data_IF_108477666650
#
_entry.id   IF_108477666650
#
_cell.length_a   1.000
_cell.length_b   1.000
_cell.length_c   1.000
_cell.angle_alpha   90.00
_cell.angle_beta   90.00
_cell.angle_gamma   90.00
#
_symmetry.space_group_name_H-M   'P 1'
#
loop_
_entity.id
_entity.type
_entity.pdbx_description
1 polymer ?
#
# COMPACT_ATOMS: atom_id res chain seq x y z
N UNK A 1 -2.12 -16.49 9.56
CA UNK A 1 -1.68 -17.00 10.67
C UNK A 1 -2.53 -15.66 12.03
N UNK A 2 -1.71 -16.16 13.16
CA UNK A 2 -1.76 -14.76 14.01
C UNK A 2 -1.32 -13.40 13.71
N UNK A 3 -2.15 -12.61 13.58
CA UNK A 3 -1.64 -11.10 13.01
C UNK A 3 -1.90 -10.27 14.64
N UNK A 4 -0.94 -9.83 15.41
CA UNK A 4 -0.98 -8.68 16.41
C UNK A 4 -1.52 -7.19 15.52
N UNK A 5 -2.74 -6.79 16.30
CA UNK A 5 -3.48 -5.72 15.71
C UNK A 5 -3.21 -3.96 16.04
N UNK A 6 -1.98 -3.73 17.15
CA UNK A 6 -1.68 -3.05 17.37
C UNK A 6 -0.30 -2.68 17.15
N UNK A 7 0.63 -3.68 16.70
CA UNK A 7 1.80 -3.62 16.77
C UNK A 7 2.26 -4.04 15.19
N UNK A 8 1.18 -4.76 14.63
CA UNK A 8 1.35 -4.97 13.29
C UNK A 8 2.24 -6.59 12.73
N UNK A 9 2.65 -7.20 13.90
CA UNK A 9 3.40 -7.79 13.40
C UNK A 9 2.62 -9.20 13.46
N UNK A 10 3.29 -10.35 12.55
CA UNK A 10 2.41 -11.50 11.96
C UNK A 10 3.33 -12.80 12.19
N UNK A 11 2.60 -13.85 12.69
CA UNK A 11 3.22 -15.51 12.86
C UNK A 11 4.27 -15.34 11.31
N UNK A 12 3.58 -15.16 10.10
CA UNK A 12 3.68 -15.69 8.81
C UNK A 12 4.48 -14.00 8.38
N UNK A 13 5.86 -13.89 8.16
CA UNK A 13 6.21 -12.67 7.55
C UNK A 13 7.35 -12.51 6.72
N UNK A 14 7.31 -11.59 5.84
CA UNK A 14 8.96 -11.61 5.16
C UNK A 14 10.02 -11.17 6.05
N UNK A 15 9.35 -10.10 6.58
CA UNK A 15 10.25 -9.09 7.50
C UNK A 15 10.90 -9.07 8.74
N UNK A 16 11.66 -9.46 9.32
CA UNK A 16 12.32 -9.80 10.62
C UNK A 16 11.45 -9.21 11.67
N UNK A 17 11.63 -7.31 11.61
CA UNK A 17 11.18 -6.91 12.13
C UNK A 17 9.78 -6.34 12.55
N UNK A 18 9.09 -7.03 11.63
CA UNK A 18 7.15 -7.48 11.78
C UNK A 18 6.67 -9.20 12.00
N UNK A 19 7.93 -9.87 12.56
CA UNK A 19 7.91 -11.32 13.17
C UNK A 19 7.33 -11.51 14.38
N UNK A 20 5.87 -11.59 14.95
CA UNK A 20 5.66 -12.50 16.51
C UNK A 20 7.10 -13.31 16.74
N UNK A 21 7.22 -12.73 18.04
CA UNK A 21 8.58 -13.08 18.26
C UNK A 21 8.08 -13.78 19.90
N UNK A 22 6.81 -14.30 20.21
CA UNK A 22 6.35 -14.58 21.18
C UNK A 22 5.42 -15.91 20.94
N UNK A 23 5.37 -16.97 21.55
CA UNK A 23 4.46 -17.91 21.73
C UNK A 23 2.88 -17.85 21.51
N UNK A 24 2.18 -17.63 20.30
CA UNK A 24 0.88 -17.49 20.44
C UNK A 24 0.49 -18.87 20.13
N UNK A 25 -0.35 -19.43 20.98
CA UNK A 25 -1.33 -21.00 20.93
C UNK A 25 -2.84 -20.28 20.03
N UNK A 26 -3.06 -20.83 19.10
CA UNK A 26 -4.34 -20.43 18.04
C UNK A 26 -4.86 -21.09 17.68
N UNK A 27 -6.14 -21.51 17.09
CA UNK A 27 -7.07 -22.87 16.57
C UNK A 27 -7.57 -21.35 15.31
N UNK A 28 -7.89 -22.80 14.00
CA UNK A 28 -8.64 -21.94 12.84
C UNK A 28 -9.83 -22.38 13.36
N UNK A 29 -10.86 -21.42 12.99
CA UNK A 29 -12.73 -21.79 12.88
C UNK A 29 -12.95 -21.12 11.52
N UNK A 30 -14.02 -22.05 11.25
CA UNK A 30 -14.83 -21.31 10.53
C UNK A 30 -16.08 -20.54 10.78
N UNK A 31 -16.32 -19.41 10.63
CA UNK A 31 -17.68 -19.03 10.96
C UNK A 31 -18.76 -18.69 10.05
N UNK A 32 -20.24 -19.39 9.99
CA UNK A 32 -21.22 -19.08 8.99
C UNK A 32 -21.33 -17.56 8.77
N UNK A 33 -21.47 -16.75 8.02
CA UNK A 33 -21.56 -15.79 7.71
C UNK A 33 -23.14 -15.69 7.27
N UNK A 34 -24.01 -14.79 8.09
CA UNK A 34 -25.31 -15.09 7.62
C UNK A 34 -25.14 -13.71 6.58
N UNK A 35 -25.84 -13.99 4.93
CA UNK A 35 -25.41 -13.15 3.67
C UNK A 35 -26.15 -12.11 3.86
N UNK A 36 -26.02 -10.58 3.76
CA UNK A 36 -26.17 -9.25 4.11
C UNK A 36 -27.27 -9.20 3.04
N UNK A 37 -27.49 -9.71 1.63
CA UNK A 37 -28.14 -9.62 0.71
C UNK A 37 -29.38 -10.10 0.51
N UNK A 38 -29.45 -11.35 1.64
CA UNK A 38 -30.80 -11.91 1.52
C UNK A 38 -30.59 -12.93 2.56
N UNK A 39 -30.57 -13.27 4.31
CA UNK A 39 -30.91 -13.73 5.29
C UNK A 39 -31.29 -15.21 5.24
N UNK A 40 -32.51 -15.64 4.20
CA UNK A 40 -32.65 -16.96 3.51
C UNK A 40 -31.73 -17.89 2.07
N UNK A 41 -30.38 -17.20 1.83
CA UNK A 41 -29.69 -17.70 1.65
C UNK A 41 -28.56 -18.70 2.12
N UNK A 42 -27.84 -19.19 1.39
CA UNK A 42 -26.62 -20.24 2.70
C UNK A 42 -25.35 -19.12 2.94
N UNK A 43 -25.09 -19.93 3.82
CA UNK A 43 -24.70 -19.39 5.00
C UNK A 43 -23.06 -19.11 4.37
N UNK A 44 -22.02 -17.94 4.55
CA UNK A 44 -20.76 -17.51 3.93
C UNK A 44 -20.13 -18.36 4.62
N UNK A 45 -18.99 -19.24 4.29
CA UNK A 45 -18.36 -19.73 5.63
C UNK A 45 -17.00 -18.85 5.28
N UNK A 46 -16.77 -18.51 6.71
CA UNK A 46 -15.21 -17.53 6.88
C UNK A 46 -14.47 -18.29 7.95
N UNK A 47 -12.93 -18.31 7.21
CA UNK A 47 -12.03 -18.80 8.12
C UNK A 47 -11.16 -18.17 8.97
N UNK A 48 -10.83 -18.07 10.67
CA UNK A 48 -11.03 -17.11 10.80
C UNK A 48 -9.70 -18.06 12.30
N UNK A 49 -9.38 -17.38 12.57
CA UNK A 49 -8.85 -17.82 13.61
C UNK A 49 -9.22 -17.17 15.42
N UNK A 50 -9.43 -18.26 16.40
CA UNK A 50 -9.81 -17.92 17.45
C UNK A 50 -8.57 -16.47 18.48
N UNK A 51 -7.80 -16.30 18.14
CA UNK A 51 -6.93 -14.90 18.47
C UNK A 51 -6.65 -14.03 17.43
N UNK A 52 -8.12 -13.85 16.43
CA UNK A 52 -8.68 -12.75 15.85
C UNK A 52 -8.89 -11.53 16.98
N UNK A 53 -8.87 -10.51 16.53
CA UNK A 53 -9.63 -9.25 17.51
C UNK A 53 -10.77 -9.12 16.67
N UNK A 54 -11.74 -9.00 17.00
CA UNK A 54 -13.27 -8.92 16.53
C UNK A 54 -13.11 -7.78 15.05
N UNK A 55 -12.35 -6.77 15.09
CA UNK A 55 -11.85 -5.90 14.14
C UNK A 55 -11.41 -6.88 13.14
N UNK A 56 -10.33 -7.74 13.16
CA UNK A 56 -9.71 -8.66 12.02
C UNK A 56 -11.03 -9.67 11.63
N UNK A 57 -11.74 -10.11 12.52
CA UNK A 57 -13.15 -11.22 12.05
C UNK A 57 -13.98 -10.47 10.94
N UNK A 58 -14.22 -9.16 11.41
CA UNK A 58 -15.01 -8.11 10.26
C UNK A 58 -14.39 -8.47 9.09
N UNK A 59 -13.12 -7.57 9.35
CA UNK A 59 -12.67 -7.38 7.81
C UNK A 59 -12.26 -8.76 7.03
N UNK A 60 -12.33 -9.95 7.62
CA UNK A 60 -12.05 -11.35 6.65
C UNK A 60 -13.30 -12.09 6.07
N UNK A 61 -14.60 -11.58 7.56
CA UNK A 61 -15.92 -11.41 6.98
C UNK A 61 -16.80 -10.78 5.44
N UNK A 62 -15.98 -9.42 5.59
CA UNK A 62 -15.99 -8.42 4.20
C UNK A 62 -15.37 -8.98 3.28
N UNK A 63 -14.01 -9.37 3.54
CA UNK A 63 -13.06 -10.12 2.24
C UNK A 63 -13.76 -11.15 1.62
N UNK A 64 -14.50 -12.64 2.53
CA UNK A 64 -15.24 -13.18 1.68
C UNK A 64 -16.24 -13.12 1.02
N UNK A 65 -17.64 -11.85 1.91
CA UNK A 65 -18.84 -11.59 1.66
C UNK A 65 -18.50 -10.59 0.07
N UNK A 66 -17.86 -9.59 0.25
CA UNK A 66 -17.36 -8.70 -0.94
C UNK A 66 -16.25 -9.32 -1.90
N UNK A 67 -15.74 -10.69 -2.05
CA UNK A 67 -14.66 -11.19 -2.48
C UNK A 67 -14.62 -10.41 -4.03
N UNK A 68 -15.79 -10.39 -4.80
CA UNK A 68 -15.47 -9.68 -6.02
C UNK A 68 -16.10 -8.27 -6.01
N UNK A 69 -16.14 -7.07 -5.39
CA UNK A 69 -16.32 -6.13 -5.11
C UNK A 69 -15.06 -5.10 -4.86
N UNK A 70 -14.91 -4.31 -5.59
CA UNK A 70 -14.29 -3.41 -5.68
C UNK A 70 -14.11 -3.08 -4.09
N UNK A 71 -12.75 -2.72 -3.65
CA UNK A 71 -12.27 -2.41 -2.20
C UNK A 71 -13.24 -0.98 -1.64
N UNK A 72 -12.85 0.20 -1.99
CA UNK A 72 -13.53 1.40 -2.27
C UNK A 72 -14.87 1.32 -2.16
N UNK A 73 -15.79 0.49 -2.31
CA UNK A 73 -17.17 0.04 -2.83
C UNK A 73 -17.93 -1.00 -1.60
N UNK A 74 -16.58 -1.31 -0.66
CA UNK A 74 -17.43 -1.79 0.50
C UNK A 74 -17.21 -1.08 1.98
N UNK A 75 -18.86 -1.87 2.48
CA UNK A 75 -18.58 -1.46 4.24
C UNK A 75 -17.69 -1.29 4.47
N UNK A 76 -16.61 -0.57 5.75
CA UNK A 76 -15.77 -0.60 6.67
C UNK A 76 -16.46 -1.31 7.93
N UNK A 77 -14.89 -2.11 8.29
CA UNK A 77 -15.24 -2.56 9.96
C UNK A 77 -15.85 -1.94 10.82
N UNK A 78 -15.09 -0.68 10.29
CA UNK A 78 -15.81 0.09 11.78
C UNK A 78 -17.03 0.94 12.11
N UNK A 79 -17.33 0.71 10.54
CA UNK A 79 -18.88 1.05 10.86
C UNK A 79 -20.03 -0.15 10.97
N UNK A 80 -19.55 -1.15 10.79
CA UNK A 80 -20.12 -2.29 11.14
C UNK A 80 -20.21 -3.47 12.53
N UNK A 81 -21.06 -3.15 13.24
CA UNK A 81 -21.18 -4.71 14.02
C UNK A 81 -21.37 -6.36 13.71
N UNK A 82 -20.86 -6.89 14.65
CA UNK A 82 -20.36 -8.16 14.70
C UNK A 82 -21.66 -9.16 15.12
N UNK A 83 -22.39 -9.10 14.89
CA UNK A 83 -24.15 -10.26 15.78
C UNK A 83 -23.19 -11.53 16.01
N UNK A 84 -23.22 -12.18 17.24
CA UNK A 84 -23.02 -13.58 17.20
C UNK A 84 -24.01 -14.38 17.28
N UNK A 85 -24.95 -14.94 16.74
CA UNK A 85 -26.17 -15.73 16.61
C UNK A 85 -26.02 -17.10 17.38
N UNK A 86 -26.44 -16.91 18.89
CA UNK A 86 -26.62 -18.24 19.38
C UNK A 86 -28.28 -18.88 19.40
N UNK A 87 -28.57 -19.60 18.81
CA UNK A 87 -29.69 -20.38 18.59
C UNK A 87 -30.87 -19.45 17.77
N UNK A 88 -32.04 -19.53 17.88
CA UNK A 88 -33.32 -18.64 17.24
C UNK A 88 -33.14 -17.34 17.53
N UNK A 89 -33.02 -17.19 19.26
CA UNK A 89 -33.55 -16.11 20.05
C UNK A 89 -31.95 -14.98 20.18
N UNK A 90 -31.05 -15.67 20.68
CA UNK A 90 -30.19 -15.15 21.21
C UNK A 90 -28.97 -14.27 20.23
N UNK A 91 -28.58 -13.19 19.97
CA UNK A 91 -27.74 -12.58 19.55
C UNK A 91 -26.83 -11.47 20.74
N UNK A 92 -25.96 -11.47 20.21
CA UNK A 92 -24.58 -10.99 21.03
C UNK A 92 -23.81 -10.09 20.63
N UNK A 93 -24.06 -8.80 20.30
CA UNK A 93 -23.01 -8.06 19.87
C UNK A 93 -21.63 -8.49 20.56
N UNK A 94 -20.34 -8.27 19.71
CA UNK A 94 -18.91 -8.45 19.80
C UNK A 94 -18.31 -7.33 19.60
N UNK A 95 -17.50 -6.81 20.15
CA UNK A 95 -16.60 -5.85 19.69
C UNK A 95 -15.40 -5.83 20.22
N UNK A 96 -14.18 -5.17 19.95
CA UNK A 96 -13.13 -4.95 19.94
C UNK A 96 -12.34 -4.66 21.70
N UNK A 97 -13.84 -4.07 22.15
CA UNK A 97 -13.48 -3.58 23.55
C UNK A 97 -15.14 -3.16 23.91
N UNK A 98 -15.92 -3.64 25.12
CA UNK A 98 -16.63 -3.28 25.62
C UNK A 98 -16.58 -3.60 27.48
N UNK A 99 -17.97 -3.96 27.84
CA UNK A 99 -17.90 -4.17 29.38
C UNK A 99 -17.07 -5.68 29.56
N UNK A 100 -16.99 -6.39 29.08
CA UNK A 100 -16.29 -7.90 29.39
C UNK A 100 -15.11 -7.29 29.29
N UNK A 101 -14.27 -6.06 28.53
CA UNK A 101 -12.76 -6.44 28.37
C UNK A 101 -11.80 -6.62 29.40
N UNK A 102 -10.88 -7.22 29.72
CA UNK A 102 -10.10 -7.70 30.47
C UNK A 102 -8.66 -6.57 30.70
N UNK A 103 -8.99 -6.11 31.99
CA UNK A 103 -7.80 -4.92 32.19
C UNK A 103 -7.06 -5.66 33.87
N UNK A 104 -6.27 -5.55 33.29
CA UNK A 104 -4.63 -6.24 34.62
C UNK A 104 -3.73 -4.83 34.37
N UNK A 105 -4.00 -4.37 35.88
CA UNK A 105 -2.93 -3.07 36.09
C UNK A 105 -3.70 -2.19 35.22
N UNK A 106 -2.82 -1.91 34.28
CA UNK A 106 -2.44 -0.30 33.33
C UNK A 106 -2.47 -1.17 32.03
N UNK A 107 -2.89 -2.46 32.05
CA UNK A 107 -3.08 -2.98 30.24
C UNK A 107 -4.40 -3.22 29.72
N UNK A 108 -4.65 -3.00 28.60
CA UNK A 108 -6.30 -3.46 28.56
C UNK A 108 -6.08 -4.21 27.08
N UNK A 109 -6.67 -5.77 27.00
CA UNK A 109 -6.55 -6.71 26.29
C UNK A 109 -7.69 -6.26 24.87
N UNK A 110 -7.45 -6.23 24.17
CA UNK A 110 -8.25 -6.40 22.98
C UNK A 110 -9.20 -7.83 23.20
N UNK A 111 -10.29 -7.82 22.70
CA UNK A 111 -11.47 -8.76 22.78
C UNK A 111 -10.73 -9.58 21.37
N UNK A 112 -10.78 -11.07 21.43
CA UNK A 112 -10.93 -11.91 20.25
C UNK A 112 -11.89 -12.97 20.68
N UNK A 113 -12.28 -13.61 19.64
CA UNK A 113 -13.03 -14.70 19.44
C UNK A 113 -12.84 -15.47 20.69
N UNK A 114 -11.87 -15.84 21.05
CA UNK A 114 -11.33 -16.63 22.30
C UNK A 114 -11.97 -16.17 23.57
N UNK A 115 -12.16 -14.94 23.70
CA UNK A 115 -12.71 -13.70 24.93
C UNK A 115 -14.24 -14.82 24.85
N UNK A 116 -14.71 -14.63 23.80
CA UNK A 116 -16.65 -14.52 24.02
C UNK A 116 -16.47 -16.34 23.82
N UNK A 117 -15.45 -17.11 23.70
CA UNK A 117 -15.79 -18.36 23.67
C UNK A 117 -16.55 -18.90 22.51
N UNK A 118 -16.22 -18.15 21.07
CA UNK A 118 -17.13 -18.78 19.93
C UNK A 118 -16.53 -19.46 19.78
N UNK A 119 -17.38 -20.75 19.53
CA UNK A 119 -17.08 -22.40 18.80
C UNK A 119 -17.01 -22.05 17.60
N UNK A 120 -15.83 -23.31 16.95
CA UNK A 120 -16.30 -23.57 15.41
C UNK A 120 -17.71 -23.69 14.98
N UNK A 121 -17.97 -23.25 13.51
CA UNK A 121 -19.88 -23.10 12.99
C UNK A 121 -20.75 -22.28 13.28
N UNK A 122 -20.24 -21.37 14.88
CA UNK A 122 -21.12 -20.48 15.09
C UNK A 122 -21.23 -19.56 14.28
N UNK A 123 -22.95 -19.19 14.06
CA UNK A 123 -23.50 -18.30 13.30
C UNK A 123 -22.90 -16.56 13.63
N UNK A 124 -22.78 -16.15 12.67
CA UNK A 124 -22.75 -14.72 13.12
C UNK A 124 -22.95 -13.78 11.86
N UNK A 125 -23.18 -12.39 12.19
CA UNK A 125 -23.97 -11.34 10.80
C UNK A 125 -23.24 -10.36 10.98
N UNK A 126 -22.55 -9.65 9.72
CA UNK A 126 -22.57 -8.35 10.14
C UNK A 126 -23.69 -7.41 9.68
N UNK A 127 -23.97 -6.20 10.98
CA UNK A 127 -24.69 -5.26 10.56
C UNK A 127 -24.59 -4.52 10.89
N UNK A 128 -25.05 -2.73 9.74
CA UNK A 128 -24.84 -2.01 9.71
C UNK A 128 -24.97 -1.02 11.31
N UNK A 129 -24.19 -0.66 12.06
CA UNK A 129 -23.79 0.19 12.89
C UNK A 129 -25.27 1.16 13.21
N UNK A 130 -26.18 0.63 13.76
CA UNK A 130 -27.04 1.62 14.23
C UNK A 130 -26.79 3.19 15.38
N UNK A 131 -26.18 4.25 14.47
CA UNK A 131 -25.63 5.00 14.84
C UNK A 131 -27.14 5.71 15.57
N UNK A 132 -26.73 5.28 16.90
CA UNK A 132 -28.12 6.22 17.84
C UNK A 132 -27.72 7.40 17.78
N UNK A 133 -28.36 8.16 16.43
CA UNK A 133 -28.91 9.78 16.47
C UNK A 133 -29.00 10.41 17.82
N UNK A 134 -28.47 10.71 18.58
CA UNK A 134 -28.90 11.16 19.77
C UNK A 134 -29.21 12.70 18.85
N UNK A 135 -30.67 12.86 19.20
CA UNK A 135 -31.32 14.33 18.88
C UNK A 135 -31.35 15.23 17.85
N UNK A 136 -32.23 14.51 16.86
CA UNK A 136 -33.15 15.32 16.34
C UNK A 136 -34.20 15.07 16.65
N UNK A 137 -35.50 16.04 16.88
CA UNK A 137 -37.15 15.56 17.17
C UNK A 137 -37.55 15.23 16.00
N UNK A 138 -38.01 14.34 15.84
CA UNK A 138 -39.25 14.00 14.84
C UNK A 138 -40.40 14.68 14.49
N UNK A 139 -40.23 15.74 13.72
CA UNK A 139 -41.60 16.65 13.47
C UNK A 139 -41.08 17.78 12.12
N UNK A 140 -40.75 16.45 10.94
CA UNK A 140 -40.61 17.19 9.48
C UNK A 140 -41.11 15.84 9.02
N UNK A 141 -42.00 15.75 8.20
CA UNK A 141 -42.85 15.26 7.01
C UNK A 141 -42.27 15.51 5.84
N UNK A 142 -41.18 15.23 5.52
CA UNK A 142 -41.38 15.10 3.74
C UNK A 142 -41.17 14.21 3.00
N UNK A 143 -41.99 13.97 2.14
CA UNK A 143 -42.50 12.87 1.68
C UNK A 143 -41.55 12.19 0.50
N UNK A 144 -41.65 10.75 0.02
CA UNK A 144 -40.37 10.50 -1.10
C UNK A 144 -41.15 10.48 -2.32
N UNK A 145 -40.47 11.51 -3.08
CA UNK A 145 -40.73 11.68 -4.48
C UNK A 145 -39.22 12.18 -5.07
N UNK A 146 -38.30 12.09 -5.82
CA UNK A 146 -37.14 11.98 -6.63
C UNK A 146 -36.82 13.43 -6.28
N UNK A 147 -35.12 13.45 -6.92
CA UNK A 147 -34.06 14.39 -7.28
C UNK A 147 -33.25 13.51 -7.78
N UNK A 148 -32.75 13.67 -9.10
CA UNK A 148 -31.10 13.32 -9.89
C UNK A 148 -30.43 14.30 -9.46
N UNK A 149 -29.07 13.50 -8.87
CA UNK A 149 -28.07 13.96 -9.70
C UNK A 149 -27.33 15.80 -9.69
N UNK A 150 -25.99 15.74 -9.09
CA UNK A 150 -25.35 16.87 -8.74
C UNK A 150 -25.44 18.00 -7.93
N UNK A 151 -24.37 18.30 -7.34
CA UNK A 151 -24.09 19.07 -6.44
C UNK A 151 -24.13 19.42 -5.08
N UNK A 152 -23.11 19.56 -4.25
CA UNK A 152 -22.73 19.93 -3.31
C UNK A 152 -21.04 20.42 -3.14
N UNK A 153 -20.81 20.99 -3.61
CA UNK A 153 -19.54 22.00 -3.67
C UNK A 153 -19.50 22.80 -2.77
N UNK A 154 -18.79 22.55 -1.37
CA UNK A 154 -18.76 23.34 -0.69
C UNK A 154 -17.02 23.38 0.10
N UNK A 155 -16.14 23.85 -0.26
CA UNK A 155 -14.93 24.54 -0.36
C UNK A 155 -14.53 23.90 1.42
N UNK A 156 -13.29 23.03 1.08
CA UNK A 156 -12.41 22.80 2.23
C UNK A 156 -10.90 23.11 1.44
N UNK A 157 -10.10 24.20 1.60
CA UNK A 157 -9.02 24.71 1.22
C UNK A 157 -8.04 23.94 2.37
N UNK A 158 -6.98 23.14 1.96
CA UNK A 158 -6.40 22.45 2.52
C UNK A 158 -4.78 21.91 2.20
N UNK A 159 -3.71 21.55 1.99
CA UNK A 159 -2.48 21.11 0.77
C UNK A 159 -3.07 19.70 1.14
N UNK A 160 -2.53 18.70 0.06
CA UNK A 160 -2.19 17.13 0.31
C UNK A 160 -1.02 16.83 1.68
N UNK A 161 -1.94 16.79 2.42
CA UNK A 161 -0.66 16.08 3.27
C UNK A 161 -0.36 14.66 3.90
N UNK A 162 0.72 14.60 3.57
CA UNK A 162 1.84 13.23 3.57
C UNK A 162 1.38 11.96 4.00
N UNK A 163 1.53 10.89 3.21
CA UNK A 163 0.81 9.60 3.09
C UNK A 163 2.13 8.95 4.10
N UNK A 164 1.75 8.98 5.10
CA UNK A 164 2.00 7.96 6.46
C UNK A 164 0.67 7.01 6.70
N UNK A 165 1.10 6.03 6.55
CA UNK A 165 0.15 4.40 6.64
C UNK A 165 -0.26 4.74 8.11
N UNK A 166 -1.84 5.31 8.05
CA UNK A 166 -2.69 5.57 9.01
C UNK A 166 -3.40 3.86 9.23
N UNK A 167 -2.67 3.06 10.09
CA UNK A 167 -3.44 2.25 10.71
C UNK A 167 -4.89 2.54 11.17
N UNK A 168 -5.99 2.24 11.91
CA UNK A 168 -6.92 2.81 12.31
C UNK A 168 -6.92 2.94 13.57
N UNK A 169 -7.14 4.59 13.75
CA UNK A 169 -5.92 5.47 14.89
C UNK A 169 -7.19 4.85 15.91
N UNK A 170 -6.84 3.20 17.03
CA UNK A 170 -7.34 3.56 18.31
C UNK A 170 -6.47 4.32 18.93
N UNK A 171 -6.61 5.77 18.57
CA UNK A 171 -5.87 6.42 19.86
C UNK A 171 -5.70 6.25 21.13
N UNK A 172 -4.78 5.93 21.49
CA UNK A 172 -4.53 5.21 22.85
C UNK A 172 -5.30 6.49 23.70
N UNK A 173 -6.67 5.99 24.72
CA UNK A 173 -6.82 7.04 25.43
C UNK A 173 -5.98 7.67 26.52
N UNK A 174 -5.36 8.83 25.83
CA UNK A 174 -4.18 9.05 26.86
C UNK A 174 -4.75 9.79 28.38
N UNK A 175 -5.76 9.79 28.30
CA UNK A 175 -7.12 10.40 29.58
C UNK A 175 -6.99 9.65 30.60
N UNK A 176 -6.81 8.36 30.04
CA UNK A 176 -6.95 6.58 30.94
C UNK A 176 -5.66 6.33 31.85
N UNK A 177 -4.50 6.58 31.15
CA UNK A 177 -3.40 5.55 31.74
C UNK A 177 -3.41 4.43 30.99
N UNK A 178 -3.92 3.32 30.32
CA UNK A 178 -4.09 2.39 30.17
C UNK A 178 -3.33 2.33 28.70
N UNK A 179 -2.52 1.37 28.48
CA UNK A 179 -2.38 0.71 27.14
C UNK A 179 -2.85 -0.30 26.92
N UNK A 180 -3.26 -0.54 25.62
CA UNK A 180 -3.70 -1.39 24.83
C UNK A 180 -2.76 -2.42 24.47
N UNK A 181 -3.31 -3.72 24.23
CA UNK A 181 -2.78 -4.85 23.58
C UNK A 181 -3.47 -6.19 22.90
N UNK A 182 -2.78 -7.30 22.04
CA UNK A 182 -3.84 -8.09 21.93
C UNK A 182 -3.21 -9.49 21.82
N UNK A 183 -2.17 -9.48 21.20
CA UNK A 183 -1.17 -10.46 21.65
C UNK A 183 0.31 -10.76 21.94
N UNK A 184 0.59 -9.25 21.78
CA UNK A 184 2.23 -8.77 22.32
C UNK A 184 2.05 -7.89 23.19
N UNK A 185 2.08 -8.20 24.55
CA UNK A 185 2.58 -6.62 25.54
C UNK A 185 4.14 -6.70 24.87
N UNK A 186 4.14 -5.09 24.65
CA UNK A 186 5.76 -4.37 24.49
C UNK A 186 6.31 -3.65 26.01
N UNK A 187 6.76 -4.55 26.82
CA UNK A 187 6.91 -4.19 28.15
C UNK A 187 8.46 -2.76 27.85
N UNK A 188 8.28 -1.59 28.01
CA UNK A 188 8.75 -0.57 28.00
C UNK A 188 10.02 -1.28 28.29
N UNK A 189 11.05 -1.23 28.43
CA UNK A 189 12.11 -1.83 28.97
C UNK A 189 13.09 -1.03 30.03
N UNK A 190 11.63 -0.72 31.25
CA UNK A 190 12.36 0.14 32.32
C UNK A 190 12.77 -0.61 33.64
N UNK A 191 11.45 -1.79 33.42
CA UNK A 191 10.94 -2.21 35.20
C UNK A 191 10.81 -4.10 34.75
N UNK A 192 11.77 -4.41 34.57
CA UNK A 192 11.77 -6.40 34.83
C UNK A 192 12.91 -6.76 35.86
N UNK A 193 12.91 -6.72 36.86
CA UNK A 193 13.91 -7.89 37.90
C UNK A 193 13.60 -9.45 37.11
N UNK A 194 14.74 -9.59 36.77
CA UNK A 194 15.04 -11.13 36.40
C UNK A 194 13.94 -12.62 36.85
N UNK A 195 12.77 -12.20 37.27
CA UNK A 195 12.20 -13.26 37.23
C UNK A 195 10.63 -13.55 36.24
N UNK A 196 10.48 -13.15 35.48
CA UNK A 196 9.82 -13.72 34.11
C UNK A 196 9.82 -13.89 32.90
N UNK A 197 10.74 -14.82 32.40
CA UNK A 197 11.08 -15.29 31.44
C UNK A 197 9.92 -16.25 30.62
N UNK A 198 9.19 -15.37 30.56
CA UNK A 198 8.16 -15.61 29.38
C UNK A 198 8.35 -15.83 28.25
N UNK A 199 8.92 -16.76 27.62
CA UNK A 199 9.42 -17.57 26.36
C UNK A 199 9.51 -16.20 25.12
N UNK A 200 10.89 -15.44 25.07
CA UNK A 200 11.44 -15.48 24.06
C UNK A 200 11.71 -16.49 23.20
N UNK A 201 11.11 -16.62 21.95
CA UNK A 201 11.69 -17.66 21.32
C UNK A 201 13.36 -17.90 20.66
N UNK A 202 13.47 -18.86 21.11
CA UNK A 202 14.88 -19.12 20.00
C UNK A 202 15.10 -18.15 18.26
N UNK A 203 16.07 -17.35 18.25
CA UNK A 203 16.47 -16.84 16.96
C UNK A 203 15.86 -17.41 15.91
N UNK A 204 16.97 -18.69 15.97
CA UNK A 204 16.77 -19.78 14.81
C UNK A 204 15.18 -20.54 14.62
N UNK A 205 14.55 -20.54 15.12
CA UNK A 205 12.66 -20.64 15.04
C UNK A 205 12.23 -19.55 14.52
N UNK A 206 12.25 -18.45 14.37
CA UNK A 206 12.06 -17.47 13.38
C UNK A 206 12.58 -17.50 11.87
N UNK A 207 13.92 -17.57 11.88
CA UNK A 207 14.46 -17.97 11.04
C UNK A 207 13.66 -18.88 9.45
N UNK A 208 13.41 -19.62 10.75
CA UNK A 208 12.35 -21.31 9.53
C UNK A 208 11.17 -20.33 9.67
N UNK A 209 10.41 -19.40 9.76
CA UNK A 209 9.43 -19.04 10.17
C UNK A 209 9.43 -17.98 8.68
N UNK A 210 9.94 -17.15 8.91
CA UNK A 210 10.51 -16.23 7.57
C UNK A 210 10.69 -17.33 6.25
N UNK A 211 11.65 -18.65 6.56
CA UNK A 211 12.53 -19.18 5.49
C UNK A 211 11.18 -19.89 4.83
N UNK A 212 10.15 -20.57 5.67
CA UNK A 212 8.80 -21.06 5.09
C UNK A 212 7.88 -19.80 4.30
N UNK A 213 8.09 -18.82 5.01
CA UNK A 213 7.37 -17.58 4.23
C UNK A 213 7.57 -17.32 2.97
N UNK A 214 9.05 -17.28 3.01
CA UNK A 214 9.36 -17.04 1.47
C UNK A 214 9.70 -18.20 0.47
N UNK A 215 9.88 -19.65 1.08
CA UNK A 215 9.33 -20.36 0.03
C UNK A 215 7.84 -20.67 -0.90
N UNK A 216 6.63 -20.15 0.63
CA UNK A 216 5.47 -20.00 0.16
C UNK A 216 5.29 -19.18 -1.34
N UNK A 217 6.22 -17.97 -1.03
CA UNK A 217 6.11 -16.75 -1.74
C UNK A 217 6.58 -16.87 -3.08
N UNK A 218 7.68 -17.71 -3.01
CA UNK A 218 8.65 -17.76 -4.21
C UNK A 218 8.25 -17.44 -5.46
N UNK A 219 7.50 -18.55 -5.91
CA UNK A 219 7.14 -18.80 -7.27
C UNK A 219 6.30 -17.68 -8.15
N UNK A 220 5.26 -16.59 -6.98
CA UNK A 220 4.71 -15.35 -7.30
C UNK A 220 5.89 -14.06 -7.06
N UNK A 221 7.23 -14.27 -6.39
CA UNK A 221 7.72 -13.55 -6.84
C UNK A 221 9.06 -13.67 -8.08
N UNK A 222 8.81 -14.82 -8.28
CA UNK A 222 9.72 -15.18 -9.60
C UNK A 222 9.14 -14.54 -10.78
N UNK A 223 7.62 -15.22 -10.51
CA UNK A 223 7.00 -14.89 -11.82
C UNK A 223 6.55 -13.15 -12.28
N UNK A 224 6.48 -12.70 -11.16
CA UNK A 224 6.88 -11.23 -10.87
C UNK A 224 8.17 -10.66 -11.56
N UNK A 225 9.52 -11.07 -11.44
CA UNK A 225 10.60 -10.26 -11.67
C UNK A 225 10.37 -10.71 -12.99
N UNK A 226 10.76 -12.15 -13.33
CA UNK A 226 10.64 -12.26 -14.87
C UNK A 226 9.82 -11.52 -16.13
N UNK A 227 8.61 -11.54 -15.48
CA UNK A 227 7.81 -10.46 -16.37
C UNK A 227 8.25 -9.15 -16.35
N UNK A 228 8.11 -8.57 -15.45
CA UNK A 228 8.78 -7.52 -15.29
C UNK A 228 10.37 -7.14 -15.96
N UNK A 229 11.24 -8.06 -16.11
CA UNK A 229 12.23 -8.50 -16.97
C UNK A 229 12.27 -9.11 -18.22
N UNK A 230 11.09 -9.21 -18.71
CA UNK A 230 11.39 -9.79 -20.12
C UNK A 230 10.70 -8.86 -21.28
N UNK A 231 11.41 -8.64 -22.40
CA UNK A 231 11.15 -8.15 -23.50
C UNK A 231 9.78 -8.88 -23.98
N UNK A 232 10.09 -10.05 -24.31
CA UNK A 232 8.22 -10.80 -24.77
C UNK A 232 7.91 -11.23 -23.26
N UNK A 233 6.34 -11.01 -23.47
CA UNK A 233 5.62 -12.05 -22.46
C UNK A 233 4.39 -11.90 -22.77
N UNK A 234 4.14 -13.32 -23.07
CA UNK A 234 2.86 -13.79 -23.46
C UNK A 234 2.04 -13.39 -24.90
N UNK A 235 3.48 -12.80 -25.71
CA UNK A 235 2.87 -12.94 -27.13
C UNK A 235 2.86 -10.98 -27.26
N UNK A 236 3.23 -10.15 -26.20
CA UNK A 236 3.16 -9.08 -25.75
C UNK A 236 4.50 -8.51 -26.25
N UNK A 237 4.68 -7.52 -26.79
CA UNK A 237 5.88 -6.77 -27.08
C UNK A 237 6.57 -5.78 -26.31
N UNK A 238 7.74 -5.57 -26.15
CA UNK A 238 8.17 -4.85 -24.96
C UNK A 238 7.16 -3.51 -25.12
N UNK A 239 7.19 -2.74 -24.19
CA UNK A 239 6.61 -0.98 -23.92
C UNK A 239 7.58 0.02 -25.18
N UNK A 240 6.92 0.63 -26.47
CA UNK A 240 7.96 1.62 -27.21
C UNK A 240 8.89 2.52 -25.99
N UNK A 241 8.06 3.22 -25.01
CA UNK A 241 8.54 3.84 -24.33
C UNK A 241 9.88 3.64 -23.60
N UNK A 242 9.90 2.15 -23.02
CA UNK A 242 11.28 1.81 -22.14
C UNK A 242 12.41 1.43 -23.56
N UNK A 243 12.06 1.25 -24.65
CA UNK A 243 13.10 0.91 -25.95
C UNK A 243 13.48 2.35 -26.00
N UNK A 244 12.61 3.64 -26.31
CA UNK A 244 12.89 4.66 -26.76
C UNK A 244 13.85 5.44 -25.97
N UNK A 245 13.90 5.23 -24.57
CA UNK A 245 14.43 6.18 -23.60
C UNK A 245 15.62 5.25 -22.84
N UNK A 246 15.63 4.19 -23.45
CA UNK A 246 17.15 3.05 -23.08
C UNK A 246 17.65 3.62 -24.17
N UNK A 247 17.69 3.71 -25.73
CA UNK A 247 18.53 4.17 -26.61
C UNK A 247 18.50 5.58 -26.41
N UNK A 248 18.05 6.34 -25.88
CA UNK A 248 18.30 7.97 -25.73
C UNK A 248 19.60 7.66 -24.32
N UNK A 249 19.23 6.90 -23.56
CA UNK A 249 20.34 7.00 -22.35
C UNK A 249 21.75 6.27 -22.71
N UNK A 250 21.85 5.03 -23.77
CA UNK A 250 23.12 4.64 -24.50
C UNK A 250 23.80 6.21 -25.15
N UNK A 251 22.62 6.48 -26.25
CA UNK A 251 23.50 7.75 -27.56
C UNK A 251 23.60 9.11 -26.20
N UNK A 252 23.19 9.23 -24.98
CA UNK A 252 23.74 10.54 -24.12
C UNK A 252 25.15 9.90 -23.64
N UNK A 253 24.97 8.47 -23.47
CA UNK A 253 26.53 7.83 -23.21
C UNK A 253 27.34 7.98 -24.05
N UNK A 254 27.67 7.81 -25.34
CA UNK A 254 28.15 7.86 -26.56
C UNK A 254 28.36 9.14 -26.36
N UNK A 255 27.83 10.40 -26.78
CA UNK A 255 28.37 11.92 -27.09
C UNK A 255 29.03 12.41 -25.76
N UNK A 256 28.94 11.51 -24.80
CA UNK A 256 30.15 11.72 -23.76
C UNK A 256 30.99 10.94 -23.44
N UNK A 257 31.86 9.93 -24.68
CA UNK A 257 32.22 9.42 -24.78
C UNK A 257 32.61 8.25 -23.35
N UNK A 258 31.28 8.03 -22.97
CA UNK A 258 31.08 7.22 -21.58
C UNK A 258 30.72 5.18 -22.14
N UNK A 259 31.92 4.70 -21.90
CA UNK A 259 32.25 3.59 -22.90
C UNK A 259 32.05 2.53 -21.38
N UNK A 260 31.49 2.38 -20.38
CA UNK A 260 31.51 2.09 -19.11
C UNK A 260 30.19 1.46 -19.29
N UNK A 261 30.06 0.22 -19.11
CA UNK A 261 28.93 -0.44 -19.10
C UNK A 261 28.03 -0.47 -17.95
N UNK A 262 28.90 -0.13 -16.95
CA UNK A 262 28.26 -0.38 -15.63
C UNK A 262 27.40 1.11 -15.23
N UNK A 263 27.59 2.24 -16.22
CA UNK A 263 27.10 3.26 -16.24
C UNK A 263 25.87 3.26 -16.62
N UNK A 264 25.81 2.45 -18.14
CA UNK A 264 24.95 2.34 -18.90
C UNK A 264 23.60 1.87 -18.08
N UNK A 265 24.03 0.61 -17.50
CA UNK A 265 23.70 -0.42 -16.44
C UNK A 265 23.26 0.52 -15.07
N UNK A 266 23.76 1.29 -14.79
CA UNK A 266 23.07 2.35 -13.35
C UNK A 266 22.01 3.15 -14.11
N UNK A 267 22.56 3.82 -15.33
CA UNK A 267 21.52 4.95 -15.46
C UNK A 267 20.36 3.98 -15.83
N UNK A 268 20.39 3.08 -16.60
CA UNK A 268 18.82 2.34 -17.14
C UNK A 268 17.91 1.93 -15.57
N UNK A 269 18.45 1.41 -14.94
CA UNK A 269 18.70 0.95 -13.25
C UNK A 269 17.79 1.70 -12.94
N UNK A 270 18.68 3.23 -12.12
CA UNK A 270 18.01 4.44 -12.09
C UNK A 270 16.60 4.93 -12.58
N UNK A 271 16.73 5.13 -14.26
CA UNK A 271 15.49 5.56 -14.53
C UNK A 271 14.11 4.63 -14.46
N UNK A 272 14.09 3.29 -14.49
CA UNK A 272 13.10 2.74 -14.62
C UNK A 272 12.65 2.16 -13.04
N UNK A 273 12.89 0.80 -13.76
CA UNK A 273 13.12 0.06 -12.36
C UNK A 273 13.21 0.40 -10.63
N UNK A 274 14.10 1.33 -10.47
CA UNK A 274 14.27 1.43 -8.91
C UNK A 274 13.70 3.14 -8.90
N UNK A 275 12.83 3.47 -9.99
CA UNK A 275 11.75 4.52 -9.58
C UNK A 275 10.21 4.30 -9.76
N UNK A 276 10.00 3.39 -10.97
CA UNK A 276 8.61 3.18 -11.38
C UNK A 276 8.00 1.62 -10.73
N UNK A 277 9.28 0.84 -11.25
CA UNK A 277 8.73 -0.93 -10.84
C UNK A 277 9.08 -0.83 -9.11
N UNK A 278 9.64 -0.42 -8.03
CA UNK A 278 10.01 -0.57 -6.68
C UNK A 278 8.76 0.54 -6.29
N UNK A 279 8.13 1.84 -6.33
CA UNK A 279 7.24 2.46 -6.54
C UNK A 279 5.82 1.66 -6.64
N UNK A 280 5.18 0.59 -7.65
CA UNK A 280 4.31 0.12 -8.17
C UNK A 280 4.28 -1.58 -6.88
N UNK A 281 5.83 -2.18 -7.05
CA UNK A 281 5.54 -3.20 -6.36
C UNK A 281 5.18 -2.83 -4.70
N UNK A 282 6.27 -1.60 -4.45
CA UNK A 282 5.26 -1.59 -2.42
C UNK A 282 4.13 -0.72 -2.57
N UNK A 283 3.68 0.02 -3.34
CA UNK A 283 2.21 0.10 -3.64
C UNK A 283 1.35 -0.44 -4.61
N UNK A 284 0.83 -1.70 -4.69
CA UNK A 284 0.09 -2.20 -5.63
C UNK A 284 -1.24 -1.41 -5.56
N UNK A 285 -1.77 -0.57 -4.52
CA UNK A 285 -3.03 0.17 -4.18
C UNK A 285 -2.97 1.35 -5.42
N UNK A 286 -1.94 1.85 -6.00
CA UNK A 286 -1.90 2.38 -7.12
C UNK A 286 -2.37 2.22 -8.39
N UNK A 287 -2.21 1.06 -8.48
CA UNK A 287 -3.21 0.19 -9.70
C UNK A 287 -4.10 -0.61 -9.76
N UNK A 288 -4.64 -1.05 -8.45
CA UNK A 288 -5.55 -1.80 -7.71
C UNK A 288 -6.39 -0.78 -6.99
N UNK A 289 -7.54 -1.41 -6.68
CA UNK A 289 -8.44 -0.50 -5.59
C UNK A 289 -8.52 -1.86 -4.51
N UNK A 290 -7.51 -1.83 -3.61
CA UNK A 290 -7.09 -2.95 -2.87
C UNK A 290 -7.07 -2.27 -1.47
N UNK A 291 -7.03 -2.60 -0.57
CA UNK A 291 -6.08 -1.96 1.22
C UNK A 291 -4.97 -2.85 1.07
N UNK A 292 -4.22 -1.96 1.48
CA UNK A 292 -2.24 -2.66 1.95
C UNK A 292 -2.77 -2.51 3.43
N UNK A 293 -2.59 -3.73 3.82
CA UNK A 293 -2.32 -4.07 5.22
C UNK A 293 -0.83 -3.83 6.00
N UNK A 294 -0.75 -3.54 7.04
CA UNK A 294 0.75 -3.21 7.47
C UNK A 294 2.01 -4.39 7.36
N UNK A 295 1.47 -5.05 7.55
CA UNK A 295 1.86 -6.42 7.22
C UNK A 295 2.35 -6.87 6.06
N UNK A 296 1.70 -6.27 4.88
CA UNK A 296 1.50 -6.71 3.80
C UNK A 296 2.81 -5.65 3.32
N UNK A 297 2.66 -4.28 3.60
CA UNK A 297 3.22 -3.33 3.56
C UNK A 297 4.72 -3.53 3.45
N UNK A 298 4.99 -4.32 4.89
CA UNK A 298 6.33 -4.50 5.50
C UNK A 298 6.75 -6.11 4.32
N UNK A 299 6.07 -6.89 3.98
CA UNK A 299 6.20 -8.34 3.27
C UNK A 299 6.77 -7.83 1.65
N UNK A 300 5.60 -6.61 1.01
CA UNK A 300 6.10 -6.29 -0.26
C UNK A 300 7.48 -5.24 -0.55
N UNK A 301 7.47 -4.39 1.21
CA UNK A 301 9.14 -3.73 1.15
C UNK A 301 10.43 -4.70 1.19
N UNK A 302 10.57 -6.01 1.84
CA UNK A 302 11.61 -6.68 1.14
C UNK A 302 11.54 -7.41 0.20
N UNK A 303 10.50 -7.31 -0.38
CA UNK A 303 10.76 -8.11 -1.82
C UNK A 303 10.92 -6.59 -3.06
N UNK A 304 10.67 -5.63 -2.28
CA UNK A 304 10.95 -4.42 -3.10
C UNK A 304 12.71 -4.21 -3.21
N UNK A 305 12.96 -4.03 -2.03
CA UNK A 305 14.40 -4.42 -1.66
C UNK A 305 15.62 -5.40 -2.65
N UNK A 306 14.66 -7.09 -2.58
CA UNK A 306 14.86 -7.84 -3.02
C UNK A 306 15.01 -7.45 -4.86
N UNK A 307 14.39 -6.52 -5.04
CA UNK A 307 14.24 -6.08 -6.60
C UNK A 307 15.38 -5.44 -6.47
N UNK A 308 15.71 -4.09 -6.14
CA UNK A 308 16.51 -3.14 -5.81
C UNK A 308 18.03 -4.15 -6.06
N UNK A 309 17.79 -4.90 -4.90
CA UNK A 309 19.64 -5.50 -5.24
C UNK A 309 19.86 -6.46 -6.69
N UNK A 310 18.84 -6.89 -7.28
CA UNK A 310 18.65 -7.91 -8.53
C UNK A 310 19.25 -7.23 -9.46
N UNK A 311 19.12 -5.07 -9.29
CA UNK A 311 19.13 -4.13 -10.07
C UNK A 311 20.78 -3.67 -10.22
N UNK A 312 21.33 -3.82 -8.92
CA UNK A 312 22.73 -3.52 -8.35
C UNK A 312 23.78 -4.25 -9.18
N UNK A 313 24.78 -3.06 -10.06
CA UNK A 313 26.38 -4.00 -10.64
C UNK A 313 27.22 -4.30 -9.03
N UNK A 314 26.97 -3.97 -7.97
CA UNK A 314 27.82 -4.30 -7.13
C UNK A 314 28.14 -5.54 -6.50
N UNK A 315 29.18 -6.24 -6.09
CA UNK A 315 29.26 -7.74 -5.53
C UNK A 315 28.24 -7.44 -4.05
N UNK A 316 27.58 -8.94 -4.35
CA UNK A 316 26.63 -9.21 -3.52
C UNK A 316 27.46 -9.57 -1.65
N UNK A 317 27.68 -8.58 -1.17
CA UNK A 317 28.52 -9.12 -0.18
C UNK A 317 27.73 -9.06 1.44
N UNK A 318 27.81 -10.23 1.50
CA UNK A 318 27.12 -11.00 3.12
C UNK A 318 28.18 -11.69 3.85
N UNK A 319 28.02 -10.91 5.20
CA UNK A 319 27.95 -10.85 6.68
C UNK A 319 27.24 -10.96 7.65
N UNK A 320 27.71 -11.23 9.14
CA UNK A 320 26.66 -11.66 10.07
C UNK A 320 25.97 -10.16 10.30
N UNK A 321 26.22 -9.46 9.96
CA UNK A 321 25.46 -8.28 10.47
C UNK A 321 24.92 -7.53 8.76
N UNK A 322 25.01 -8.24 7.85
CA UNK A 322 23.83 -8.28 6.78
C UNK A 322 22.39 -8.35 7.21
N UNK A 323 21.46 -7.59 6.67
CA UNK A 323 20.12 -7.42 6.89
C UNK A 323 19.55 -8.78 6.38
N UNK A 324 18.65 -8.98 7.61
CA UNK A 324 17.88 -10.34 7.16
C UNK A 324 17.10 -10.11 5.66
N UNK A 325 16.41 -9.64 5.19
CA UNK A 325 16.09 -9.49 3.96
C UNK A 325 16.64 -9.90 2.61
N UNK A 326 18.30 -9.17 3.16
CA UNK A 326 19.33 -9.76 2.15
C UNK A 326 20.00 -11.00 2.33
N UNK A 327 19.94 -11.49 3.40
CA UNK A 327 20.26 -13.13 3.77
C UNK A 327 19.24 -14.21 3.28
N UNK A 328 17.58 -13.31 3.46
CA UNK A 328 16.72 -14.18 2.58
C UNK A 328 16.65 -14.54 1.42
N UNK A 329 16.79 -14.00 0.41
CA UNK A 329 17.36 -13.71 -1.06
C UNK A 329 18.50 -14.16 -1.46
N UNK A 330 19.48 -14.08 -0.08
CA UNK A 330 21.03 -14.07 -0.66
C UNK A 330 21.10 -14.73 -2.06
N UNK A 331 20.53 -15.93 -2.02
CA UNK A 331 20.86 -17.37 -3.62
C UNK A 331 20.07 -16.93 -4.91
N UNK A 332 19.09 -16.11 -4.35
CA UNK A 332 18.50 -16.04 -5.43
C UNK A 332 19.16 -14.43 -6.60
N UNK A 333 19.58 -13.77 -5.87
CA UNK A 333 19.94 -12.28 -6.21
C UNK A 333 20.87 -12.53 -7.91
N UNK A 334 21.87 -14.06 -7.59
CA UNK A 334 22.91 -13.94 -8.74
C UNK A 334 21.98 -13.91 -10.16
N UNK A 335 20.58 -14.96 -9.90
CA UNK A 335 20.01 -15.07 -11.09
C UNK A 335 19.07 -13.82 -11.43
N UNK A 336 18.59 -13.08 -10.57
CA UNK A 336 17.81 -12.05 -10.92
C UNK A 336 18.76 -10.77 -11.64
N UNK A 337 19.72 -11.04 -11.22
CA UNK A 337 20.34 -10.45 -11.74
C UNK A 337 21.45 -10.21 -13.68
N UNK A 338 21.21 -11.94 -13.74
CA UNK A 338 21.05 -12.06 -14.86
C UNK A 338 20.07 -12.28 -15.52
N UNK A 339 19.07 -11.88 -15.22
CA UNK A 339 18.11 -11.44 -15.78
C UNK A 339 18.09 -10.17 -16.08
N UNK A 340 18.64 -9.07 -15.28
CA UNK A 340 18.97 -7.41 -15.62
C UNK A 340 19.01 -7.72 -16.57
N UNK A 341 20.71 -8.28 -16.19
CA UNK A 341 21.80 -8.00 -17.79
C UNK A 341 21.24 -8.58 -18.85
N UNK A 342 20.02 -9.47 -19.45
CA UNK A 342 20.04 -10.65 -20.30
C UNK A 342 19.10 -8.93 -20.87
N UNK A 343 18.12 -8.70 -19.59
CA UNK A 343 17.05 -7.94 -20.08
C UNK A 343 17.81 -6.41 -21.04
N UNK A 344 18.36 -6.21 -20.60
CA UNK A 344 18.99 -4.54 -21.26
C UNK A 344 19.75 -5.06 -22.49
N UNK A 345 20.48 -5.90 -22.66
CA UNK A 345 21.24 -6.61 -23.30
C UNK A 345 20.07 -6.77 -24.49
N UNK A 346 19.00 -7.38 -24.34
CA UNK A 346 18.08 -8.00 -25.56
C UNK A 346 17.32 -6.64 -25.57
N UNK A 347 17.21 -5.53 -24.94
CA UNK A 347 16.29 -4.47 -25.30
C UNK A 347 17.19 -3.76 -26.07
N UNK A 348 18.73 -3.40 -26.21
CA UNK A 348 19.84 -3.03 -27.20
C UNK A 348 19.75 -3.76 -28.68
N UNK A 349 19.85 -4.92 -28.46
CA UNK A 349 19.66 -5.57 -29.97
C UNK A 349 17.81 -5.39 -30.61
N UNK A 350 17.51 -4.67 -29.87
CA UNK A 350 15.85 -4.23 -30.41
C UNK A 350 16.07 -3.09 -31.58
N UNK A 351 15.48 -3.47 -33.11
CA UNK A 351 15.39 -2.19 -33.90
C UNK A 351 14.79 -0.80 -33.13
N UNK A 352 15.74 0.53 -34.07
CA UNK A 352 15.56 1.39 -33.38
C UNK A 352 14.38 2.02 -33.52
N UNK A 353 13.35 2.80 -32.29
CA UNK A 353 12.01 3.40 -32.79
C UNK A 353 12.50 4.93 -33.52
N UNK A 354 11.84 5.22 -34.53
CA UNK A 354 11.68 5.91 -35.38
C UNK A 354 10.94 7.21 -34.46
N UNK A 355 11.72 8.53 -34.79
CA UNK A 355 10.97 10.20 -33.95
C UNK A 355 9.69 9.75 -34.52
N UNK A 356 9.25 9.14 -35.47
CA UNK A 356 7.76 9.55 -35.91
C UNK A 356 6.69 8.87 -35.49
N UNK A 357 7.88 7.38 -35.36
CA UNK A 357 6.73 6.31 -34.69
C UNK A 357 6.18 6.55 -33.05
N UNK A 358 7.42 7.40 -32.65
CA UNK A 358 7.33 7.04 -30.67
C UNK A 358 6.48 8.84 -30.58
N UNK A 359 6.93 9.73 -31.83
CA UNK A 359 5.60 10.66 -32.13
C UNK A 359 4.33 10.46 -31.93
N UNK A 360 3.60 9.62 -33.22
CA UNK A 360 2.54 9.01 -33.53
C UNK A 360 2.17 8.54 -32.04
N UNK A 361 2.53 7.39 -31.41
CA UNK A 361 2.42 7.02 -30.04
C UNK A 361 2.25 7.73 -28.82
N UNK A 362 2.53 8.82 -28.73
CA UNK A 362 2.95 9.69 -27.87
C UNK A 362 1.77 10.78 -28.31
N UNK A 363 1.02 11.08 -29.53
CA UNK A 363 -0.18 11.75 -30.08
C UNK A 363 -1.02 11.46 -29.41
N UNK A 364 -1.30 9.80 -30.08
CA UNK A 364 -2.30 8.96 -29.33
C UNK A 364 -2.66 8.84 -28.18
N UNK A 365 -1.70 8.22 -27.21
CA UNK A 365 -1.51 8.67 -25.52
C UNK A 365 -2.16 9.86 -25.22
N UNK A 366 -1.71 11.18 -25.64
CA UNK A 366 -1.98 12.37 -25.38
C UNK A 366 -4.03 12.37 -26.05
N UNK A 367 -4.18 11.57 -27.21
CA UNK A 367 -5.41 12.26 -27.38
C UNK A 367 -6.66 11.17 -26.55
N UNK A 368 -5.63 9.67 -26.54
CA UNK A 368 -6.96 8.76 -25.22
C UNK A 368 -6.81 9.83 -24.19
N UNK A 369 -6.07 10.41 -23.38
CA UNK A 369 -6.12 11.05 -21.77
C UNK A 369 -6.50 12.14 -22.00
N UNK A 370 -6.87 13.20 -23.12
CA UNK A 370 -7.28 14.76 -23.31
C UNK A 370 -8.60 15.01 -22.53
N UNK A 371 -9.22 14.39 -21.86
CA UNK A 371 -10.26 14.71 -20.74
C UNK A 371 -10.32 14.16 -19.84
N UNK A 372 -8.86 13.23 -19.08
CA UNK A 372 -9.26 12.80 -17.74
C UNK A 372 -8.63 13.92 -16.53
N UNK A 373 -7.92 14.85 -17.22
CA UNK A 373 -7.26 15.70 -16.33
C UNK A 373 -7.07 16.90 -16.35
N UNK A 374 -7.89 17.66 -14.86
CA UNK A 374 -7.69 19.44 -15.16
C UNK A 374 -6.94 20.06 -15.15
N UNK A 375 -6.51 20.38 -16.26
CA UNK A 375 -5.26 21.49 -16.71
C UNK A 375 -5.48 22.36 -16.21
N UNK A 376 -6.38 23.33 -16.11
CA UNK A 376 -6.53 24.62 -15.56
C UNK A 376 -6.25 24.59 -13.79
N UNK A 377 -6.89 23.31 -13.41
CA UNK A 377 -6.30 23.07 -11.73
C UNK A 377 -4.91 22.65 -11.80
N UNK A 378 -4.07 22.46 -12.42
CA UNK A 378 -2.49 22.05 -12.61
C UNK A 378 -1.98 23.36 -12.80
N UNK A 379 -2.15 23.95 -13.86
CA UNK A 379 -1.70 25.22 -14.44
C UNK A 379 -1.84 26.47 -12.79
N UNK A 380 -3.05 26.23 -12.20
CA UNK A 380 -3.40 27.45 -11.11
C UNK A 380 -2.23 26.54 -9.74
N UNK A 381 -1.86 25.82 -10.01
CA UNK A 381 -0.78 24.98 -9.14
C UNK A 381 0.72 25.54 -8.99
N UNK A 382 0.76 25.65 -10.95
CA UNK A 382 1.97 25.59 -11.56
C UNK A 382 2.45 27.26 -11.12
N UNK A 383 0.90 28.33 -11.69
CA UNK A 383 1.34 29.39 -11.22
C UNK A 383 1.48 30.09 -9.88
N UNK A 384 1.46 29.27 -8.72
CA UNK A 384 1.93 29.27 -7.59
C UNK A 384 3.73 29.67 -7.44
N UNK A 385 4.24 29.31 -8.06
CA UNK A 385 5.53 28.48 -8.38
C UNK A 385 5.92 29.87 -9.17
N UNK A 386 5.35 29.98 -9.89
CA UNK A 386 5.81 31.20 -11.34
C UNK A 386 5.46 32.50 -10.16
N UNK A 387 4.68 33.02 -9.62
CA UNK A 387 4.59 34.33 -9.03
C UNK A 387 5.46 33.98 -7.58
N UNK A 388 6.03 32.72 -7.21
CA UNK A 388 6.98 33.31 -5.79
C UNK A 388 8.54 33.32 -6.27
N UNK A 389 8.54 32.84 -7.49
CA UNK A 389 10.04 32.81 -8.67
C UNK A 389 10.47 33.73 -9.30
N UNK A 390 9.22 34.87 -9.20
CA UNK A 390 8.94 35.77 -10.50
C UNK A 390 10.49 36.68 -10.97
N UNK A 391 11.34 37.04 -10.47
CA UNK A 391 12.26 37.73 -10.52
C UNK A 391 13.62 36.48 -10.89
N UNK A 392 13.80 35.35 -10.41
CA UNK A 392 14.75 34.41 -10.82
C UNK A 392 13.95 33.78 -12.26
N UNK A 393 13.20 33.78 -12.52
CA UNK A 393 12.14 32.86 -13.53
C UNK A 393 12.79 34.21 -14.96
N UNK A 394 12.16 35.36 -14.74
CA UNK A 394 12.79 36.84 -15.53
C UNK A 394 13.77 36.90 -15.30
N UNK A 395 14.61 37.03 -14.88
CA UNK A 395 16.67 37.20 -14.76
C UNK A 395 17.34 35.73 -15.59
N UNK A 396 16.54 34.58 -15.17
CA UNK A 396 16.86 33.86 -16.32
C UNK A 396 16.39 33.72 -17.70
N UNK A 397 15.17 34.20 -17.93
CA UNK A 397 14.51 34.43 -19.17
C UNK A 397 15.54 35.55 -19.73
N UNK A 398 16.05 36.58 -19.53
CA UNK A 398 16.66 37.66 -19.62
C UNK A 398 18.35 36.90 -20.34
N UNK A 399 18.77 36.15 -19.35
CA UNK A 399 20.04 35.96 -20.24
C UNK A 399 19.91 34.49 -20.90
N UNK A 400 19.22 34.36 -21.15
CA UNK A 400 18.93 33.12 -22.54
C UNK A 400 18.85 33.89 -23.50
N UNK A 401 20.00 33.10 -25.34
CA UNK A 401 19.20 34.10 -25.88
C UNK A 401 17.88 34.04 -26.49
N UNK A 402 18.08 32.26 -26.69
CA UNK A 402 16.66 32.17 -27.71
C UNK A 402 14.94 32.71 -26.97
N UNK A 403 14.96 33.02 -25.49
CA UNK A 403 14.28 33.22 -24.79
C UNK A 403 13.93 34.57 -25.04
N UNK A 404 14.97 35.57 -25.01
CA UNK A 404 15.00 37.28 -25.39
C UNK A 404 14.74 37.11 -27.01
N UNK A 405 15.15 36.43 -27.74
CA UNK A 405 14.59 36.61 -29.34
C UNK A 405 13.14 36.20 -28.90
N UNK A 406 12.38 35.52 -28.14
CA UNK A 406 11.02 35.25 -28.22
C UNK A 406 10.17 36.40 -27.51
N UNK A 407 11.09 37.55 -26.50
CA UNK A 407 10.62 38.44 -25.31
C UNK A 407 9.56 37.15 -24.43
N UNK A 408 10.57 35.84 -23.90
CA UNK A 408 9.45 35.10 -22.90
C UNK A 408 9.31 35.57 -21.44
N UNK A 409 10.34 36.56 -21.46
CA UNK A 409 10.37 37.64 -19.95
C UNK A 409 9.10 37.99 -19.67
N UNK A 410 8.88 39.44 -20.55
CA UNK A 410 8.15 40.03 -20.96
C UNK A 410 6.49 38.95 -21.11
N UNK A 411 6.62 37.98 -21.30
CA UNK A 411 4.85 37.22 -22.14
C UNK A 411 4.79 36.55 -20.39
N UNK A 412 6.05 36.59 -19.10
CA UNK A 412 5.98 36.12 -18.09
C UNK A 412 5.24 37.20 -16.53
N UNK A 413 6.10 38.26 -17.29
CA UNK A 413 5.59 39.54 -17.04
C UNK A 413 4.09 40.16 -17.17
N UNK A 414 3.78 39.87 -18.51
CA UNK A 414 2.52 40.12 -18.80
C UNK A 414 1.34 38.86 -18.08
N UNK A 415 1.70 37.86 -18.00
CA UNK A 415 0.82 36.52 -17.21
C UNK A 415 0.85 37.33 -15.70
N UNK A 416 2.00 37.48 -15.19
CA UNK A 416 1.89 37.60 -14.04
C UNK A 416 0.75 38.87 -13.52
N UNK A 417 0.76 40.11 -14.32
CA UNK A 417 0.02 41.00 -14.18
C UNK A 417 -1.57 40.97 -14.67
N UNK A 418 -1.91 40.00 -15.15
CA UNK A 418 -2.93 39.67 -15.67
C UNK A 418 -3.83 38.95 -14.52
N UNK A 419 -2.92 37.87 -13.81
CA UNK A 419 -3.47 37.22 -12.69
C UNK A 419 -3.39 38.04 -11.32
N UNK A 420 -2.60 39.19 -11.51
CA UNK A 420 -2.92 39.69 -10.49
C UNK A 420 -4.00 41.13 -10.45
N UNK A 421 -4.51 41.31 -11.65
CA UNK A 421 -6.00 41.88 -11.65
C UNK A 421 -7.02 41.43 -11.08
N UNK A 422 -7.07 39.96 -11.19
CA UNK A 422 -8.35 39.27 -10.83
C UNK A 422 -8.03 38.61 -9.08
N UNK A 423 -7.08 39.18 -8.67
CA UNK A 423 -7.31 38.69 -7.35
C UNK A 423 -7.59 40.02 -6.43
#
# INVERSE_FOLDING_TARGET
>A
GPIDAITGEARYSLSEDKLIRQQIEYKTLILNCVNPDNENSPEIPVKVLNCDTITQVKEKILDAVYKNVPYSQRPRAVDMDLEWRQGRIARVVLQDEDITTKIEGDWKRLNTLMHYQVSDRSVVALVPKQTSSYNIPASASISRTSISRYDSSFRYTGSPDSLRSRAPMITPDLESGVKVWHLVKNHDHGDQKEGDRGSKMVSEIYLTRLLATKGTLQKFVDDLFETLFSTVHRGSALPLAIKYMFDFLDEQADRHSIHDTDVRHTWKSNCLPLRFWVNVIKNPQFVFDIHKGSITDACLSVVAQTFMDSCSTSEHRLGKDSPSNKLLYAKDIPSYKSWVERYYADIAKLPAISDQDMNAYLAEQSRLHAVEFNMLSALNEIYSYVSKYSEELIGALEQDEQARRQRLAYKVEQLINAMSIES
#
